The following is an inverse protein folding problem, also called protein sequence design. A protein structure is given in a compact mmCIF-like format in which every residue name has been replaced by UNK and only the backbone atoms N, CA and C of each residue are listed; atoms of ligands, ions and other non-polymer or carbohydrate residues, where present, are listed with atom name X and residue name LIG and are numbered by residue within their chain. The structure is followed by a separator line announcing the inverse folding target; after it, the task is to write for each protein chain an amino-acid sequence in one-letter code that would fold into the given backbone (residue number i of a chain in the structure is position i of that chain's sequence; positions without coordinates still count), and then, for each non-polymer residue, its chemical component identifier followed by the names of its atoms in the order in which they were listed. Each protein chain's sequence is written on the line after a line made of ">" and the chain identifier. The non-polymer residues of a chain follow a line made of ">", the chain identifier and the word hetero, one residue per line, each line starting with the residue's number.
data_IF_541685516126
#
_entry.id   IF_541685516126
#
_cell.length_a   1.000
_cell.length_b   1.000
_cell.length_c   1.000
_cell.angle_alpha   90.00
_cell.angle_beta   90.00
_cell.angle_gamma   90.00
#
_symmetry.space_group_name_H-M   'P 1'
#
loop_
_entity.id
_entity.type
_entity.pdbx_description
1 polymer ?
#
# COMPACT_ATOMS: atom_id res chain seq x y z
N UNK A 1 -46.14 -10.00 -23.03
CA UNK A 1 -45.66 -10.18 -21.53
C UNK A 1 -44.34 -11.13 -21.69
N UNK A 2 -43.18 -10.33 -20.71
CA UNK A 2 -41.95 -10.52 -21.17
C UNK A 2 -42.01 -11.55 -19.40
N UNK A 3 -41.05 -12.83 -19.61
CA UNK A 3 -40.63 -13.67 -18.25
C UNK A 3 -39.58 -13.10 -18.62
N UNK A 4 -39.06 -12.33 -17.17
CA UNK A 4 -37.31 -12.03 -17.18
C UNK A 4 -37.19 -12.87 -15.91
N UNK A 5 -35.91 -14.18 -16.55
CA UNK A 5 -35.42 -15.10 -15.86
C UNK A 5 -34.79 -14.46 -14.77
N UNK A 6 -35.01 -15.06 -14.02
CA UNK A 6 -33.88 -14.58 -12.52
C UNK A 6 -33.03 -15.84 -12.62
N UNK A 7 -31.39 -15.09 -12.89
CA UNK A 7 -30.40 -15.95 -12.96
C UNK A 7 -29.12 -14.70 -12.99
N UNK A 8 -28.58 -15.16 -11.20
CA UNK A 8 -26.69 -15.04 -11.18
C UNK A 8 -26.63 -14.16 -11.01
N UNK A 9 -26.36 -13.50 -9.83
CA UNK A 9 -25.90 -12.03 -9.57
C UNK A 9 -25.24 -12.38 -7.85
N UNK A 10 -24.66 -13.25 -7.14
CA UNK A 10 -24.11 -13.60 -6.46
C UNK A 10 -22.64 -14.20 -6.13
N UNK A 11 -21.85 -12.86 -6.67
CA UNK A 11 -20.17 -13.75 -6.72
C UNK A 11 -19.30 -12.87 -6.72
N UNK A 12 -20.06 -11.06 -6.43
CA UNK A 12 -19.32 -10.00 -6.49
C UNK A 12 -18.90 -9.48 -4.64
N UNK A 13 -19.86 -10.66 -4.03
CA UNK A 13 -19.46 -9.48 -2.43
C UNK A 13 -18.56 -10.40 -1.65
N UNK A 14 -18.03 -11.78 -2.30
CA UNK A 14 -16.77 -12.12 -1.35
C UNK A 14 -15.57 -11.73 -1.90
N UNK A 15 -15.67 -11.37 -3.27
CA UNK A 15 -14.32 -11.02 -4.00
C UNK A 15 -14.21 -9.41 -3.40
N UNK A 16 -14.90 -9.16 -3.18
CA UNK A 16 -14.65 -7.70 -2.26
C UNK A 16 -14.64 -7.45 -0.72
N UNK A 17 -15.21 -8.38 0.30
CA UNK A 17 -14.56 -8.90 1.39
C UNK A 17 -13.02 -9.33 1.35
N UNK A 18 -12.55 -10.40 0.42
CA UNK A 18 -11.25 -10.43 0.39
C UNK A 18 -10.11 -9.76 -0.06
N UNK A 19 -10.44 -8.88 -1.02
CA UNK A 19 -9.43 -7.95 -1.90
C UNK A 19 -9.51 -6.77 -0.36
N UNK A 20 -10.66 -6.73 0.60
CA UNK A 20 -10.60 -5.50 1.62
C UNK A 20 -9.49 -6.17 2.58
N UNK A 21 -9.64 -7.28 2.96
CA UNK A 21 -9.01 -8.15 3.73
C UNK A 21 -7.83 -8.19 4.13
N UNK A 22 -7.03 -8.74 2.42
CA UNK A 22 -6.15 -8.75 2.39
C UNK A 22 -5.14 -7.28 1.61
N UNK A 23 -5.91 -6.35 1.58
CA UNK A 23 -5.50 -4.74 1.81
C UNK A 23 -5.30 -4.46 3.31
N UNK A 24 -6.36 -4.77 3.88
CA UNK A 24 -5.59 -4.60 5.21
C UNK A 24 -4.70 -5.41 5.90
N UNK A 25 -4.23 -6.49 5.36
CA UNK A 25 -3.10 -6.98 6.03
C UNK A 25 -1.70 -6.40 5.75
N UNK A 26 -1.54 -6.07 4.16
CA UNK A 26 -0.44 -5.30 3.58
C UNK A 26 -0.35 -4.04 4.02
N UNK A 27 -1.01 -2.98 4.10
CA UNK A 27 -1.12 -1.65 4.80
C UNK A 27 -0.57 -1.81 5.87
N UNK A 28 -1.33 -2.68 6.86
CA UNK A 28 -0.83 -3.19 8.20
C UNK A 28 1.06 -3.13 8.22
N UNK A 29 1.33 -3.87 7.33
CA UNK A 29 2.72 -4.49 7.68
C UNK A 29 3.64 -3.46 7.32
N UNK A 30 2.93 -2.42 5.92
CA UNK A 30 3.56 -1.27 5.84
C UNK A 30 3.73 0.03 6.66
N UNK A 31 2.72 -0.16 7.57
CA UNK A 31 2.27 0.47 8.88
C UNK A 31 3.10 0.31 9.79
N UNK A 32 3.70 -0.96 10.47
CA UNK A 32 4.35 -1.56 11.34
C UNK A 32 5.73 -0.85 10.65
N UNK A 33 6.31 -1.20 8.93
CA UNK A 33 7.42 -0.40 8.98
C UNK A 33 7.99 0.87 9.19
N UNK A 34 6.81 1.99 9.00
CA UNK A 34 7.15 3.31 9.41
C UNK A 34 7.07 3.20 10.81
N UNK A 35 6.43 2.55 11.83
CA UNK A 35 6.59 2.28 12.92
C UNK A 35 7.47 2.12 13.33
N UNK A 36 8.42 1.17 12.77
CA UNK A 36 9.94 0.47 13.03
C UNK A 36 10.89 1.33 12.47
N UNK A 37 10.56 2.46 11.73
CA UNK A 37 11.57 3.60 11.49
C UNK A 37 10.87 4.48 12.63
N UNK A 38 10.65 4.42 13.04
CA UNK A 38 10.38 5.58 14.54
C UNK A 38 8.83 6.64 14.00
N UNK A 39 8.20 6.22 13.19
CA UNK A 39 7.07 7.50 12.59
C UNK A 39 5.69 6.71 13.11
N UNK A 40 4.71 7.83 13.14
CA UNK A 40 3.22 7.24 13.39
C UNK A 40 2.48 7.39 12.04
N UNK A 41 2.47 6.22 11.50
CA UNK A 41 1.96 6.17 10.14
C UNK A 41 0.30 6.53 10.33
N UNK A 42 -0.47 7.52 9.16
CA UNK A 42 -1.45 6.47 8.29
C UNK A 42 -1.62 6.54 7.40
N UNK A 43 -2.00 4.80 6.76
CA UNK A 43 -1.76 4.08 5.72
C UNK A 43 -3.06 3.87 4.63
N UNK A 44 -3.46 3.87 3.66
CA UNK A 44 -4.24 3.95 3.32
C UNK A 44 -3.49 3.25 1.83
N UNK A 45 -4.55 1.95 1.10
CA UNK A 45 -4.26 1.31 -0.09
C UNK A 45 -5.63 1.91 -1.03
N UNK A 46 -4.59 1.70 -2.33
CA UNK A 46 -5.39 2.25 -3.66
C UNK A 46 -5.12 1.36 -4.88
N UNK A 47 -6.08 0.51 -5.03
CA UNK A 47 -5.53 -0.29 -6.55
C UNK A 47 -6.62 0.37 -7.88
N UNK A 48 -5.24 0.87 -8.48
CA UNK A 48 -5.16 1.39 -9.91
C UNK A 48 -4.80 0.50 -10.47
N UNK A 49 -5.19 0.17 -12.06
CA UNK A 49 -4.61 -0.12 -13.33
C UNK A 49 -4.24 -1.08 -13.36
N UNK A 50 -4.50 -2.04 -12.15
CA UNK A 50 -4.39 -3.82 -11.74
C UNK A 50 -2.71 -3.60 -10.89
N UNK A 51 -2.71 -2.54 -10.30
CA UNK A 51 -1.30 -2.41 -9.22
C UNK A 51 -2.12 -1.66 -8.06
N UNK A 52 -1.39 -2.46 -6.94
CA UNK A 52 -1.41 -2.28 -5.75
C UNK A 52 -0.75 -0.81 -5.41
N UNK A 53 -1.44 0.68 -4.67
CA UNK A 53 -0.57 1.06 -3.97
C UNK A 53 -1.07 1.34 -2.82
N UNK A 54 0.15 2.23 -1.91
CA UNK A 54 -0.27 2.57 -0.90
C UNK A 54 0.28 3.99 -0.37
N UNK A 55 -0.34 4.97 0.02
CA UNK A 55 -0.12 5.89 0.72
C UNK A 55 0.06 6.06 2.13
N UNK A 56 1.06 6.66 2.80
CA UNK A 56 1.48 6.63 4.23
C UNK A 56 1.31 7.86 4.15
N UNK A 57 0.98 8.72 5.44
CA UNK A 57 1.16 9.97 5.90
C UNK A 57 1.94 9.88 7.28
N UNK A 58 2.90 10.60 7.73
CA UNK A 58 3.44 11.18 8.40
C UNK A 58 4.53 11.80 8.83
N UNK A 59 4.08 13.16 9.99
CA UNK A 59 5.15 13.80 9.97
C UNK A 59 4.07 15.39 9.05
N UNK A 60 3.37 14.66 8.71
CA UNK A 60 2.12 15.98 8.15
C UNK A 60 2.63 16.15 6.50
N UNK A 61 3.53 14.40 5.94
CA UNK A 61 3.51 14.37 4.73
C UNK A 61 3.74 13.09 4.05
N UNK A 62 3.12 13.22 2.95
CA UNK A 62 2.40 11.42 2.47
C UNK A 62 3.56 10.85 1.15
N UNK A 63 4.05 9.22 2.14
CA UNK A 63 4.84 8.66 1.37
C UNK A 63 4.11 8.00 0.32
N UNK A 64 4.37 7.34 -0.36
CA UNK A 64 3.68 6.84 -1.54
C UNK A 64 4.77 5.61 -2.07
N UNK A 65 3.78 4.49 -2.52
CA UNK A 65 4.60 3.16 -2.38
C UNK A 65 3.60 2.04 -3.55
N UNK A 66 4.26 0.94 -3.83
CA UNK A 66 3.61 0.24 -4.74
C UNK A 66 4.28 -1.17 -4.69
N UNK A 67 3.31 -1.82 -5.01
CA UNK A 67 3.25 -3.32 -4.46
C UNK A 67 4.03 -3.63 -6.22
N UNK A 68 5.25 -4.58 -5.37
CA UNK A 68 5.94 -5.06 -6.49
C UNK A 68 6.06 -6.98 -6.56
N UNK A 69 5.47 -7.73 -6.40
CA UNK A 69 5.20 -8.91 -6.30
C UNK A 69 4.96 -9.15 -5.01
N UNK A 70 5.46 -9.37 -3.94
CA UNK A 70 5.21 -9.78 -2.56
C UNK A 70 6.08 -8.71 -1.64
N UNK A 71 6.63 -7.55 -2.35
CA UNK A 71 7.45 -6.41 -1.87
C UNK A 71 6.71 -5.31 -1.96
N UNK A 72 7.28 -4.25 -0.93
CA UNK A 72 6.95 -2.48 -1.36
C UNK A 72 8.23 -1.71 -1.97
N UNK A 73 7.78 -0.93 -2.90
CA UNK A 73 8.49 -0.38 -3.82
C UNK A 73 8.25 0.90 -3.59
N UNK A 74 9.55 2.26 -3.46
CA UNK A 74 9.16 3.53 -2.65
C UNK A 74 9.16 3.86 -3.91
N UNK A 75 7.91 4.60 -3.83
CA UNK A 75 7.18 5.88 -5.54
C UNK A 75 7.77 7.11 -5.29
N UNK A 76 7.87 7.52 -3.98
CA UNK A 76 8.51 9.17 -3.75
C UNK A 76 9.81 8.95 -2.52
N UNK A 77 9.95 10.27 -2.80
CA UNK A 77 11.45 10.71 -1.73
C UNK A 77 10.95 10.50 -0.17
N UNK A 78 9.48 10.81 -0.05
CA UNK A 78 9.40 9.98 1.36
C UNK A 78 9.21 8.64 1.93
N UNK A 79 8.47 8.02 0.74
CA UNK A 79 9.02 6.47 1.17
C UNK A 79 10.33 6.49 1.33
N UNK A 80 11.28 6.85 0.46
CA UNK A 80 12.54 6.33 0.39
C UNK A 80 13.35 6.62 2.12
N UNK A 81 12.58 8.01 2.90
CA UNK A 81 12.98 8.07 3.95
C UNK A 81 12.91 7.16 4.86
N UNK A 82 11.58 6.36 4.98
CA UNK A 82 11.67 5.10 5.59
C UNK A 82 12.49 4.19 5.63
N UNK A 83 12.66 3.65 4.23
CA UNK A 83 14.32 2.48 3.99
C UNK A 83 15.32 3.36 4.34
N UNK A 84 15.45 4.42 4.25
CA UNK A 84 16.67 5.29 4.54
C UNK A 84 17.02 4.88 6.43
N UNK A 85 16.13 5.03 7.08
CA UNK A 85 16.04 5.06 8.13
C UNK A 85 16.22 3.77 9.05
N UNK A 86 15.41 2.19 8.54
CA UNK A 86 15.59 0.94 8.76
C UNK A 86 16.60 0.67 8.78
N UNK A 87 17.85 0.64 7.24
CA UNK A 87 19.06 0.37 7.35
C UNK A 87 19.51 1.19 8.05
N UNK A 88 19.69 2.36 8.50
CA UNK A 88 20.48 3.15 9.75
C UNK A 88 20.32 2.64 11.21
N UNK A 89 19.13 1.93 11.26
CA UNK A 89 18.86 1.31 12.55
C UNK A 89 19.40 -0.06 12.59
N UNK A 90 19.66 -0.28 11.39
CA UNK A 90 20.73 -2.02 11.63
C UNK A 90 19.64 -2.90 11.69
N UNK A 91 20.60 -4.09 11.83
CA UNK A 91 19.47 -5.79 12.08
C UNK A 91 18.16 -5.22 13.14
N UNK A 92 16.87 -5.29 13.44
CA UNK A 92 16.29 -5.21 14.97
C UNK A 92 15.47 -6.12 14.26
N UNK A 93 14.37 -6.16 16.02
CA UNK A 93 13.00 -7.39 15.45
C UNK A 93 12.53 -7.10 14.45
N UNK A 94 12.85 -6.87 12.99
CA UNK A 94 11.89 -6.46 12.22
C UNK A 94 11.50 -7.47 10.96
N UNK A 95 11.39 -8.85 11.82
CA UNK A 95 11.39 -10.08 10.97
C UNK A 95 9.93 -10.34 10.71
N UNK A 96 8.90 -9.52 10.50
CA UNK A 96 7.48 -9.11 10.54
C UNK A 96 7.32 -7.99 9.69
N UNK A 97 8.58 -7.33 9.44
CA UNK A 97 8.11 -6.57 8.24
C UNK A 97 8.04 -6.83 6.78
N UNK A 98 7.38 -6.38 6.17
CA UNK A 98 7.70 -6.38 4.20
C UNK A 98 8.68 -6.05 4.25
N UNK A 99 9.24 -6.73 3.47
CA UNK A 99 10.40 -6.36 2.77
C UNK A 99 10.28 -5.10 1.78
N UNK A 100 11.06 -4.05 1.84
CA UNK A 100 10.66 -2.71 0.94
C UNK A 100 12.25 -2.43 0.33
N UNK A 101 11.97 -2.50 -0.98
CA UNK A 101 13.01 -2.18 -1.82
C UNK A 101 12.68 -0.63 -2.89
N UNK A 102 13.94 -0.02 -2.76
CA UNK A 102 14.47 1.39 -3.15
C UNK A 102 13.51 1.17 -4.99
N UNK A 103 12.11 1.28 -4.91
CA UNK A 103 11.98 1.74 -6.69
C UNK A 103 12.78 2.31 -7.16
N UNK A 104 12.72 1.67 -8.76
CA UNK A 104 13.80 2.94 -9.94
C UNK A 104 12.80 4.36 -10.48
N UNK A 105 13.41 4.90 -9.71
CA UNK A 105 13.10 6.76 -10.04
C UNK A 105 11.12 6.53 -9.69
N UNK A 106 10.46 7.84 -10.00
CA UNK A 106 9.56 8.05 -9.70
C UNK A 106 8.79 7.25 -10.84
N UNK A 107 7.94 6.29 -10.41
CA UNK A 107 7.24 5.95 -11.07
C UNK A 107 5.84 6.69 -11.97
N UNK A 108 5.28 6.67 -12.73
CA UNK A 108 3.91 7.45 -13.55
C UNK A 108 2.83 6.69 -12.50
N UNK A 109 2.54 7.90 -11.46
CA UNK A 109 1.68 7.67 -10.68
C UNK A 109 0.69 7.73 -10.74
N UNK A 110 -1.04 7.37 -10.75
CA UNK A 110 -2.00 7.19 -11.08
C UNK A 110 -2.67 8.40 -10.60
N UNK A 111 -3.97 9.06 -11.13
CA UNK A 111 -4.37 10.28 -10.84
C UNK A 111 -5.04 9.84 -8.92
N UNK A 112 -5.40 8.38 -8.87
CA UNK A 112 -6.34 8.81 -7.67
C UNK A 112 -5.13 8.27 -6.38
N UNK A 113 -3.96 8.17 -6.91
CA UNK A 113 -2.80 8.20 -6.02
C UNK A 113 -1.96 9.75 -5.68
N UNK A 114 -2.39 10.24 -6.71
CA UNK A 114 -1.80 11.64 -6.92
C UNK A 114 -2.47 12.60 -5.63
N UNK A 115 -4.07 12.68 -6.00
CA UNK A 115 -4.69 13.08 -5.24
C UNK A 115 -4.48 13.15 -3.72
N UNK A 116 -3.86 11.85 -2.87
CA UNK A 116 -3.66 11.33 -1.68
C UNK A 116 -2.42 11.98 -1.71
N UNK A 117 -1.59 13.25 -2.51
CA UNK A 117 -0.24 13.88 -1.98
C UNK A 117 -0.76 14.50 -1.81
N UNK A 118 -1.73 15.36 -2.25
CA UNK A 118 -1.79 16.92 -2.30
C UNK A 118 -2.21 17.10 -0.34
#
# INVERSE_FOLDING_TARGET
>A
MNKAVIGGVVALGILGALAMDLRGKETRGLANAHRAAGFEPSCEAIEDSGNTWAVCEYAGAPSAWIQVGDDWATANGKARQVVDRLEQKGPGPYQDLPNLVIGSGSPSMPAAVLERLQ
#
